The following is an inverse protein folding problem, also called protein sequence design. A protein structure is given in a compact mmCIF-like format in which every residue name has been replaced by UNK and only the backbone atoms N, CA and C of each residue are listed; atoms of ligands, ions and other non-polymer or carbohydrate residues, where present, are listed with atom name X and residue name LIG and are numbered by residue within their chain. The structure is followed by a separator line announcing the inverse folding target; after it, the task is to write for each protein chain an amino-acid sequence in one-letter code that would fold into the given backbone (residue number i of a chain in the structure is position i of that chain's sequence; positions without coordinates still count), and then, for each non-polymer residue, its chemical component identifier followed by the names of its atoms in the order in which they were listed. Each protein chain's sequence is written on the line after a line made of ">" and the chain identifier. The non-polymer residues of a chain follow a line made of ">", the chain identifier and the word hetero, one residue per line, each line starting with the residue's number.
data_IF_987708681031
#
_entry.id   IF_987708681031
#
_cell.length_a   1.000
_cell.length_b   1.000
_cell.length_c   1.000
_cell.angle_alpha   90.00
_cell.angle_beta   90.00
_cell.angle_gamma   90.00
#
_symmetry.space_group_name_H-M   'P 1'
#
loop_
_entity.id
_entity.type
_entity.pdbx_description
1 polymer ?
#
# COMPACT_ATOMS: atom_id res chain seq x y z
N UNK A 1 14.67 -0.73 14.28
CA UNK A 1 13.99 -0.61 12.66
C UNK A 1 15.35 -0.70 11.16
N UNK A 2 14.69 -1.76 10.70
CA UNK A 2 16.04 -1.78 9.38
C UNK A 2 15.46 -0.65 8.18
N UNK A 3 16.06 -0.02 7.48
CA UNK A 3 15.90 0.60 6.47
C UNK A 3 16.08 -0.23 5.11
N UNK A 4 15.23 -0.72 3.71
CA UNK A 4 15.30 -0.88 2.56
C UNK A 4 15.04 0.65 1.70
N UNK A 5 16.02 0.63 0.20
CA UNK A 5 15.74 1.60 -0.37
C UNK A 5 15.79 1.03 -2.21
N UNK A 6 14.87 -0.15 -2.08
CA UNK A 6 14.57 -0.44 -3.40
C UNK A 6 14.26 -0.15 -4.36
N UNK A 7 13.58 1.07 -4.46
CA UNK A 7 13.03 1.77 -5.44
C UNK A 7 13.77 3.09 -5.99
N UNK A 8 13.23 4.40 -5.82
CA UNK A 8 13.65 5.68 -6.25
C UNK A 8 14.63 5.62 -5.45
N UNK A 9 15.62 6.90 -5.88
CA UNK A 9 16.71 7.82 -4.39
C UNK A 9 15.69 8.81 -4.35
N UNK A 10 16.03 9.02 -2.96
CA UNK A 10 15.52 10.01 -2.27
C UNK A 10 15.62 11.53 -3.23
N UNK A 11 14.51 12.23 -3.19
CA UNK A 11 14.41 13.74 -4.29
C UNK A 11 15.43 14.70 -3.76
N UNK A 12 15.35 14.93 -2.22
CA UNK A 12 16.35 15.74 -1.81
C UNK A 12 16.87 14.43 -0.36
N UNK A 13 18.44 15.27 -0.14
CA UNK A 13 18.98 14.57 1.06
C UNK A 13 18.28 14.80 2.07
N UNK A 14 17.72 15.69 2.55
CA UNK A 14 17.40 16.28 4.04
C UNK A 14 15.91 14.90 4.62
N UNK A 15 15.42 15.20 3.79
CA UNK A 15 14.16 14.36 4.22
C UNK A 15 13.97 12.30 5.06
N UNK A 16 15.32 11.62 4.65
CA UNK A 16 15.54 10.70 5.16
C UNK A 16 16.45 11.13 6.12
N UNK A 17 17.06 12.03 6.61
CA UNK A 17 17.93 12.23 7.40
C UNK A 17 16.78 12.91 8.14
N UNK A 18 15.64 13.10 8.29
CA UNK A 18 14.87 13.58 9.16
C UNK A 18 13.70 12.68 9.96
N UNK A 19 13.39 11.90 8.96
CA UNK A 19 12.91 10.41 9.39
C UNK A 19 13.63 9.57 10.36
N UNK A 20 14.99 9.46 9.64
CA UNK A 20 15.70 8.91 10.85
C UNK A 20 16.00 9.47 12.39
N UNK A 21 16.82 10.82 12.16
CA UNK A 21 16.43 11.55 13.48
C UNK A 21 15.45 11.73 14.46
N UNK A 22 14.04 11.85 13.66
CA UNK A 22 12.35 11.72 14.52
C UNK A 22 12.75 10.15 15.14
N UNK A 23 12.54 8.95 14.46
CA UNK A 23 12.65 7.70 14.95
C UNK A 23 13.35 7.56 15.73
N UNK A 24 14.43 7.94 16.09
CA UNK A 24 15.52 7.92 16.83
C UNK A 24 15.19 8.51 18.39
N UNK A 25 14.16 9.70 18.13
CA UNK A 25 13.49 10.45 19.20
C UNK A 25 12.67 9.75 19.93
N UNK A 26 12.06 8.53 18.95
CA UNK A 26 11.20 8.19 19.39
C UNK A 26 11.74 7.07 20.28
N UNK A 27 13.09 6.76 20.22
CA UNK A 27 13.48 5.68 21.04
C UNK A 27 14.05 4.65 19.91
N UNK A 28 13.43 4.42 19.16
CA UNK A 28 13.76 3.21 17.46
C UNK A 28 15.48 3.35 17.32
N UNK A 29 15.67 2.00 17.61
CA UNK A 29 17.46 1.92 16.53
C UNK A 29 17.15 1.57 14.85
N UNK A 30 17.60 2.68 14.61
CA UNK A 30 17.64 2.45 13.10
C UNK A 30 18.75 2.03 12.47
N UNK A 31 18.85 1.22 11.47
CA UNK A 31 19.72 0.17 10.98
C UNK A 31 19.62 0.32 9.61
N UNK A 32 20.72 0.33 8.92
CA UNK A 32 21.04 0.14 7.51
C UNK A 32 20.77 1.47 7.04
N UNK A 33 20.84 2.87 7.93
CA UNK A 33 21.17 4.18 7.10
C UNK A 33 22.18 4.78 6.11
N UNK A 34 22.74 3.89 5.90
CA UNK A 34 23.61 4.61 4.50
C UNK A 34 22.54 3.99 3.19
N UNK A 35 21.96 2.84 3.18
CA UNK A 35 20.61 2.80 2.17
C UNK A 35 20.36 4.24 1.29
N UNK A 36 20.13 5.41 2.13
CA UNK A 36 19.58 6.54 2.01
C UNK A 36 20.03 7.69 1.17
N UNK A 37 21.45 7.16 0.92
CA UNK A 37 22.55 8.11 0.27
C UNK A 37 22.20 6.98 -1.10
N UNK A 38 22.06 6.18 -1.21
CA UNK A 38 22.55 5.64 -2.73
C UNK A 38 21.99 6.44 -4.10
N UNK A 39 22.21 6.32 -4.88
CA UNK A 39 21.62 7.38 -6.36
C UNK A 39 22.62 6.60 -7.32
N UNK A 40 21.70 5.97 -8.06
CA UNK A 40 22.00 5.68 -9.41
C UNK A 40 21.01 5.96 -10.47
N UNK A 41 21.47 7.23 -11.20
CA UNK A 41 20.15 7.98 -12.06
C UNK A 41 18.88 8.36 -11.24
N UNK A 42 17.58 7.41 -11.51
CA UNK A 42 16.19 7.92 -10.56
C UNK A 42 16.31 6.37 -9.25
N UNK A 43 17.15 5.63 -9.41
CA UNK A 43 17.16 5.04 -8.21
C UNK A 43 17.92 4.78 -6.86
N UNK A 44 17.64 3.92 -6.07
CA UNK A 44 18.40 4.10 -4.70
C UNK A 44 19.51 3.10 -4.94
N UNK A 45 20.41 3.08 -5.83
CA UNK A 45 21.72 2.47 -6.23
C UNK A 45 21.16 1.85 -7.34
N UNK A 46 22.25 1.09 -8.00
CA UNK A 46 22.25 -0.14 -8.89
C UNK A 46 21.29 -1.22 -8.76
N UNK A 47 20.84 -1.71 -9.66
CA UNK A 47 19.78 -2.94 -9.50
C UNK A 47 20.25 -4.32 -9.35
N UNK A 48 21.87 -4.78 -8.41
CA UNK A 48 22.29 -5.64 -7.91
C UNK A 48 23.00 -4.98 -6.51
N UNK A 49 22.81 -4.06 -6.42
CA UNK A 49 22.80 -3.04 -4.80
C UNK A 49 21.14 -3.46 -4.13
N UNK A 50 20.40 -3.10 -4.78
CA UNK A 50 18.77 -3.01 -3.96
C UNK A 50 18.70 -4.47 -4.55
N UNK A 51 18.66 -4.99 -5.25
CA UNK A 51 18.48 -6.60 -4.94
C UNK A 51 19.59 -7.50 -3.74
N UNK A 52 20.50 -7.07 -3.69
CA UNK A 52 21.29 -7.83 -2.33
C UNK A 52 20.76 -7.14 -1.20
N UNK A 53 20.09 -6.15 -1.28
CA UNK A 53 19.22 -5.91 0.11
C UNK A 53 18.32 -6.10 0.01
N UNK A 54 16.94 -6.48 -0.73
CA UNK A 54 15.95 -6.83 -0.76
C UNK A 54 16.40 -8.74 -0.10
N UNK A 55 17.29 -9.00 -0.98
CA UNK A 55 17.58 -10.83 -0.65
C UNK A 55 18.31 -10.69 0.65
N UNK A 56 18.49 -10.05 1.31
CA UNK A 56 19.17 -9.46 2.71
C UNK A 56 18.02 -9.82 3.84
N UNK A 57 16.62 -9.66 3.11
CA UNK A 57 16.03 -9.42 4.22
C UNK A 57 15.39 -10.83 4.89
N UNK A 58 15.77 -11.87 4.13
CA UNK A 58 15.78 -13.60 4.57
C UNK A 58 16.61 -13.82 5.37
N UNK A 59 17.75 -12.79 5.98
CA UNK A 59 18.82 -13.13 7.08
C UNK A 59 18.67 -11.79 8.31
N UNK A 60 17.55 -11.33 8.47
CA UNK A 60 16.98 -10.57 9.61
C UNK A 60 16.23 -11.50 10.48
N UNK A 61 16.92 -10.55 11.76
CA UNK A 61 16.27 -11.44 12.68
C UNK A 61 14.69 -11.01 13.07
N UNK A 62 13.88 -11.96 13.55
CA UNK A 62 12.55 -11.59 13.63
C UNK A 62 11.71 -10.48 14.55
N UNK A 63 12.87 -10.25 15.51
CA UNK A 63 11.75 -8.90 15.78
C UNK A 63 12.32 -7.30 15.50
N UNK A 64 13.28 -7.67 14.02
CA UNK A 64 13.22 -6.35 13.34
C UNK A 64 11.92 -5.87 12.26
N UNK A 65 11.40 -4.50 12.43
CA UNK A 65 10.67 -4.39 11.84
C UNK A 65 11.48 -3.48 10.37
N UNK A 66 10.96 -4.17 9.11
CA UNK A 66 11.78 -3.27 7.97
C UNK A 66 10.90 -2.19 7.49
N UNK A 67 11.13 -1.12 6.87
CA UNK A 67 10.25 -0.25 6.67
C UNK A 67 11.46 0.57 5.32
N UNK A 68 10.51 1.10 4.06
CA UNK A 68 10.62 1.21 2.91
C UNK A 68 11.09 2.39 2.90
N UNK A 69 12.34 2.66 2.38
CA UNK A 69 12.61 4.29 1.97
C UNK A 69 11.93 5.38 1.54
N UNK A 70 11.62 4.80 0.37
CA UNK A 70 10.61 5.43 -0.50
C UNK A 70 9.88 4.54 -1.73
N UNK A 71 8.79 4.91 -2.06
CA UNK A 71 8.24 4.53 -3.94
C UNK A 71 9.35 5.19 -4.80
N UNK A 72 8.35 5.40 -5.60
CA UNK A 72 9.00 6.20 -7.15
C UNK A 72 8.55 4.70 -8.08
N UNK A 73 10.08 4.07 -8.64
CA UNK A 73 9.92 2.95 -9.52
C UNK A 73 11.18 2.10 -9.44
N UNK A 74 11.26 1.00 -9.86
CA UNK A 74 12.51 0.25 -9.52
C UNK A 74 11.96 -1.33 -8.89
N UNK A 75 11.53 -1.50 -8.26
CA UNK A 75 10.80 -2.80 -8.14
C UNK A 75 10.25 -4.14 -9.06
N UNK A 76 9.67 -3.34 -9.88
CA UNK A 76 9.68 -4.10 -11.31
C UNK A 76 10.85 -5.01 -11.83
N UNK A 77 12.33 -3.94 -11.80
CA UNK A 77 13.37 -4.48 -12.48
C UNK A 77 14.02 -5.97 -11.68
N UNK A 78 13.77 -5.68 -10.24
CA UNK A 78 14.34 -6.93 -9.42
C UNK A 78 13.63 -7.98 -9.73
N UNK A 79 12.39 -8.57 -9.84
CA UNK A 79 10.96 -9.35 -9.55
C UNK A 79 11.45 -10.69 -9.66
N UNK A 80 12.10 -11.04 -11.00
CA UNK A 80 12.45 -12.44 -11.48
C UNK A 80 13.73 -13.10 -10.77
N UNK A 81 15.01 -11.83 -9.57
CA UNK A 81 15.45 -12.64 -9.03
C UNK A 81 15.23 -12.07 -7.38
N UNK A 82 14.59 -11.84 -7.10
CA UNK A 82 13.89 -11.80 -5.42
C UNK A 82 14.05 -13.59 -5.01
N UNK A 83 14.27 -13.75 -3.79
CA UNK A 83 14.28 -14.90 -2.94
C UNK A 83 13.12 -15.29 -2.20
N UNK A 84 11.91 -15.10 -2.88
CA UNK A 84 10.69 -14.94 -2.64
C UNK A 84 10.15 -16.12 -1.13
N UNK A 85 10.84 -17.29 -1.54
CA UNK A 85 10.57 -18.45 -0.46
C UNK A 85 11.39 -18.32 0.95
N UNK A 86 12.65 -17.43 0.80
CA UNK A 86 13.54 -17.22 2.10
C UNK A 86 12.58 -16.00 2.27
N UNK A 87 12.55 -15.24 2.08
CA UNK A 87 11.18 -13.57 2.81
C UNK A 87 10.46 -14.51 3.39
N UNK A 88 9.80 -15.13 2.70
CA UNK A 88 8.50 -15.61 3.65
C UNK A 88 8.80 -16.47 4.98
N UNK A 89 9.85 -16.88 4.87
CA UNK A 89 10.21 -18.12 5.95
C UNK A 89 10.85 -17.04 7.30
N UNK A 90 11.27 -15.66 6.91
CA UNK A 90 11.75 -14.77 7.57
C UNK A 90 10.57 -14.12 8.20
N UNK A 91 9.34 -13.89 7.71
CA UNK A 91 8.36 -13.54 8.31
C UNK A 91 7.66 -14.73 8.88
N UNK A 92 7.57 -15.55 8.13
CA UNK A 92 6.90 -16.54 9.45
C UNK A 92 7.18 -16.58 10.71
N UNK A 93 9.01 -16.14 10.41
CA UNK A 93 9.42 -16.72 11.68
C UNK A 93 9.37 -15.15 12.84
N UNK A 94 8.70 -13.95 12.23
CA UNK A 94 8.38 -12.91 12.70
C UNK A 94 8.21 -11.63 12.44
N UNK A 95 9.61 -11.70 11.13
CA UNK A 95 9.92 -10.35 10.44
C UNK A 95 8.93 -9.54 10.19
N UNK A 96 8.64 -8.25 10.03
CA UNK A 96 7.78 -7.43 9.38
C UNK A 96 7.80 -6.70 8.48
N UNK A 97 7.15 -5.86 7.04
CA UNK A 97 7.90 -5.82 6.32
C UNK A 97 7.23 -4.68 5.83
N UNK A 98 7.37 -3.34 5.87
CA UNK A 98 6.33 -1.95 5.69
C UNK A 98 7.04 -1.53 4.63
N UNK A 99 5.68 -0.92 3.75
CA UNK A 99 5.95 0.05 2.83
C UNK A 99 4.53 0.66 1.89
N UNK A 100 4.30 1.31 1.28
CA UNK A 100 3.59 1.47 0.16
C UNK A 100 4.04 2.16 -1.51
N UNK A 101 3.05 2.36 -2.24
CA UNK A 101 3.63 2.75 -3.57
C UNK A 101 4.42 1.79 -4.43
N UNK A 102 5.43 2.18 -5.56
CA UNK A 102 5.97 1.21 -5.71
C UNK A 102 6.02 0.00 -5.05
N UNK A 103 6.12 0.18 -3.75
CA UNK A 103 6.72 -1.35 -2.82
C UNK A 103 5.14 -2.59 -3.16
N UNK A 104 4.27 -2.36 -3.61
CA UNK A 104 3.11 -3.02 -3.85
C UNK A 104 3.24 -3.52 -4.93
N UNK A 105 4.61 -3.23 -5.59
CA UNK A 105 5.03 -4.97 -6.51
C UNK A 105 5.87 -5.65 -5.28
N UNK A 106 6.10 -5.48 -4.60
CA UNK A 106 6.99 -6.24 -3.46
C UNK A 106 6.06 -7.36 -2.85
N UNK A 107 4.61 -6.49 -2.31
CA UNK A 107 3.96 -7.25 -1.63
C UNK A 107 3.00 -8.35 -2.13
N UNK A 108 2.25 -6.93 -3.54
CA UNK A 108 1.65 -8.52 -4.00
C UNK A 108 2.15 -9.77 -4.80
N UNK A 109 3.85 -9.81 -5.17
CA UNK A 109 4.81 -10.49 -5.65
C UNK A 109 4.82 -12.07 -4.64
N UNK A 110 5.12 -11.05 -3.57
CA UNK A 110 5.49 -12.27 -2.59
C UNK A 110 4.16 -13.07 -1.92
N UNK A 111 2.88 -12.04 -1.98
CA UNK A 111 1.79 -12.70 -1.67
C UNK A 111 1.31 -13.81 -2.83
N UNK A 112 1.46 -13.99 -4.33
CA UNK A 112 1.59 -14.16 -5.11
C UNK A 112 2.12 -15.63 -5.19
N UNK A 113 3.57 -15.58 -5.08
CA UNK A 113 4.33 -16.55 -4.47
C UNK A 113 4.39 -17.20 -3.45
N UNK A 114 3.81 -16.84 -2.85
CA UNK A 114 4.44 -17.30 -1.08
C UNK A 114 2.71 -17.54 0.08
N UNK A 115 2.25 -16.48 -0.14
CA UNK A 115 1.15 -16.51 0.62
C UNK A 115 1.65 -15.54 1.86
N UNK A 116 2.69 -15.09 1.60
CA UNK A 116 3.65 -14.68 3.26
C UNK A 116 2.53 -12.75 3.05
N UNK A 117 2.11 -12.50 4.42
CA UNK A 117 1.80 -11.22 4.73
C UNK A 117 2.48 -10.18 4.62
N UNK A 118 2.52 -8.92 4.22
CA UNK A 118 3.40 -7.63 4.25
C UNK A 118 2.35 -6.56 4.80
N UNK A 119 3.04 -5.55 4.64
CA UNK A 119 2.27 -4.66 5.90
C UNK A 119 2.37 -3.10 4.99
N UNK A 120 1.34 -2.84 4.11
CA UNK A 120 0.44 -1.64 3.21
C UNK A 120 1.06 -0.31 4.29
N UNK A 121 1.88 0.35 4.84
CA UNK A 121 2.21 1.57 5.82
C UNK A 121 2.90 2.61 5.34
N UNK A 122 3.49 2.95 6.28
CA UNK A 122 4.47 4.33 6.29
C UNK A 122 5.37 3.99 5.60
N UNK A 123 6.36 5.49 4.86
CA UNK A 123 8.25 4.89 4.01
C UNK A 123 8.36 5.75 5.40
N UNK A 124 9.79 6.04 5.12
CA UNK A 124 10.59 6.81 5.57
C UNK A 124 10.39 8.19 5.52
N UNK A 125 10.50 8.51 3.81
CA UNK A 125 10.99 10.03 3.56
C UNK A 125 9.74 10.53 3.40
N UNK A 126 8.47 10.48 3.67
CA UNK A 126 7.54 11.04 3.31
C UNK A 126 6.38 10.65 4.91
N UNK A 127 6.69 9.57 5.45
CA UNK A 127 5.62 9.65 6.50
C UNK A 127 6.19 9.57 8.16
N UNK A 128 7.80 9.30 7.98
CA UNK A 128 8.42 9.68 8.98
C UNK A 128 9.27 10.93 9.32
N UNK A 129 9.40 11.60 8.15
CA UNK A 129 9.80 13.01 7.94
C UNK A 129 8.90 14.30 8.31
N UNK A 130 9.65 15.44 8.66
CA UNK A 130 8.76 16.51 8.09
C UNK A 130 8.20 16.96 6.91
N UNK A 131 6.90 17.39 6.97
CA UNK A 131 6.86 17.70 5.16
C UNK A 131 5.93 19.16 5.57
N UNK A 132 6.27 20.14 4.82
CA UNK A 132 6.04 21.78 4.68
C UNK A 132 6.18 22.13 6.24
N UNK A 133 5.12 23.08 6.57
CA UNK A 133 5.30 22.96 7.88
C UNK A 133 4.91 22.63 9.27
N UNK A 134 4.95 21.28 9.05
CA UNK A 134 4.79 20.35 10.16
C UNK A 134 6.22 20.04 10.64
N UNK A 135 6.21 20.02 11.99
CA UNK A 135 7.36 19.87 12.72
C UNK A 135 7.72 18.36 13.37
N UNK A 136 6.59 17.51 12.73
CA UNK A 136 5.98 15.90 13.32
C UNK A 136 5.42 14.60 12.27
N UNK A 137 5.70 14.06 12.36
CA UNK A 137 4.67 12.88 11.56
C UNK A 137 3.91 13.19 11.85
N UNK A 138 2.31 12.69 11.36
CA UNK A 138 1.19 12.34 11.66
C UNK A 138 1.38 11.40 12.92
N UNK A 139 -0.26 12.12 14.03
CA UNK A 139 0.01 11.03 14.49
C UNK A 139 -0.57 10.03 15.07
N UNK A 140 -1.76 10.25 13.94
CA UNK A 140 -2.86 9.08 13.80
C UNK A 140 -1.92 7.67 12.78
N UNK A 141 -1.34 8.15 11.68
CA UNK A 141 -0.26 7.55 11.07
C UNK A 141 0.86 6.64 12.18
N UNK A 142 1.37 7.64 13.40
CA UNK A 142 2.57 6.47 14.17
C UNK A 142 1.62 5.67 15.02
N UNK A 143 0.60 5.80 15.56
CA UNK A 143 -0.33 5.59 16.14
C UNK A 143 -0.44 4.11 15.80
N UNK A 144 -1.16 3.92 14.71
CA UNK A 144 -1.54 2.83 14.05
C UNK A 144 -0.25 2.05 13.26
N UNK A 145 0.52 2.67 13.07
CA UNK A 145 2.02 1.94 12.35
C UNK A 145 2.58 1.13 14.09
N UNK A 146 2.72 2.10 15.40
CA UNK A 146 2.95 1.27 16.36
C UNK A 146 2.18 -0.19 16.24
N UNK A 147 0.46 0.11 16.43
CA UNK A 147 -0.43 -0.89 16.62
C UNK A 147 0.25 -2.02 16.03
N UNK A 148 0.44 -1.81 14.83
CA UNK A 148 0.22 -3.07 13.29
C UNK A 148 1.97 -3.93 13.78
N UNK A 149 3.04 -2.85 13.86
CA UNK A 149 4.05 -3.50 14.14
C UNK A 149 4.42 -4.24 15.88
N UNK A 150 3.62 -3.79 16.66
CA UNK A 150 3.96 -4.13 18.51
C UNK A 150 2.64 -5.02 18.33
N UNK A 151 1.70 -5.31 18.17
CA UNK A 151 0.46 -6.17 18.57
C UNK A 151 -0.46 -6.81 17.27
N UNK A 152 0.14 -6.37 15.98
CA UNK A 152 0.04 -6.89 14.78
C UNK A 152 -1.63 -6.86 14.28
N UNK A 153 -1.69 -5.94 15.04
CA UNK A 153 -3.64 -5.64 14.87
C UNK A 153 -4.07 -4.16 14.59
N UNK A 154 -4.71 -4.61 13.21
CA UNK A 154 -5.91 -3.17 13.11
C UNK A 154 -7.33 -3.51 12.98
N UNK A 155 -7.86 -2.16 13.65
CA UNK A 155 -8.75 -1.52 14.34
C UNK A 155 -9.04 -0.65 14.40
N UNK A 156 -9.84 -0.32 13.31
CA UNK A 156 -9.97 1.49 13.09
C UNK A 156 -12.01 1.19 12.59
N UNK A 157 -12.27 2.72 12.77
CA UNK A 157 -14.06 3.15 12.43
C UNK A 157 -13.45 4.31 11.34
N UNK A 158 -13.79 4.09 10.02
CA UNK A 158 -14.15 5.24 9.01
C UNK A 158 -15.09 5.96 9.21
N UNK A 159 -15.71 7.46 9.41
CA UNK A 159 -16.48 7.83 9.16
C UNK A 159 -16.35 8.34 7.66
N UNK A 160 -17.83 8.18 7.10
CA UNK A 160 -17.88 8.51 5.57
C UNK A 160 -18.01 9.71 5.26
N UNK A 161 -16.87 10.47 4.47
CA UNK A 161 -16.83 11.62 3.79
C UNK A 161 -17.89 12.04 2.83
N UNK A 162 -17.75 10.84 2.48
CA UNK A 162 -19.18 10.72 1.20
C UNK A 162 -19.39 9.44 0.62
N UNK A 163 -20.95 9.30 0.42
CA UNK A 163 -20.78 8.06 0.17
C UNK A 163 -20.81 7.55 -0.81
N UNK A 164 -19.76 6.72 -1.99
CA UNK A 164 -19.78 6.60 -3.20
C UNK A 164 -20.66 5.60 -3.33
N UNK A 165 -21.60 5.84 -4.30
CA UNK A 165 -22.21 5.59 -5.58
C UNK A 165 -22.80 4.05 -5.68
N UNK A 166 -22.58 2.91 -5.18
CA UNK A 166 -23.62 2.15 -4.37
C UNK A 166 -24.26 1.94 -3.05
N UNK A 167 -25.04 2.61 -2.54
CA UNK A 167 -25.31 2.81 -1.23
C UNK A 167 -25.28 1.10 -0.96
N UNK A 168 -24.42 0.93 -0.36
CA UNK A 168 -24.97 -0.41 0.83
C UNK A 168 -25.26 -0.19 2.17
N UNK A 169 -26.59 -0.41 1.71
CA UNK A 169 -28.03 -0.10 2.97
C UNK A 169 -26.82 -0.54 4.34
N UNK A 170 -26.37 -1.73 4.57
CA UNK A 170 -25.43 -2.04 5.87
C UNK A 170 -25.34 -3.52 5.16
N UNK A 171 -23.33 -3.65 6.03
CA UNK A 171 -23.39 -5.50 5.65
C UNK A 171 -21.99 -5.85 6.49
N UNK A 172 -21.92 -6.71 6.89
CA UNK A 172 -20.84 -7.43 6.93
C UNK A 172 -20.02 -8.37 6.27
N UNK A 173 -18.61 -8.39 5.75
CA UNK A 173 -18.07 -8.87 5.03
C UNK A 173 -16.28 -9.26 5.26
N UNK A 174 -15.99 -10.45 5.09
CA UNK A 174 -15.03 -10.71 5.65
C UNK A 174 -14.02 -12.00 4.40
N UNK A 175 -12.79 -11.30 4.67
CA UNK A 175 -12.19 -11.70 3.46
C UNK A 175 -10.29 -11.19 3.82
N UNK A 176 -9.67 -12.18 2.77
CA UNK A 176 -8.01 -11.20 2.69
C UNK A 176 -8.20 -10.23 2.32
N UNK A 177 -7.38 -9.06 3.02
CA UNK A 177 -6.74 -7.94 2.53
C UNK A 177 -5.63 -7.81 1.38
N UNK A 178 -6.02 -6.95 0.75
CA UNK A 178 -4.85 -7.14 -0.40
C UNK A 178 -4.90 -5.90 -1.14
N UNK A 179 -4.30 -5.67 -1.83
CA UNK A 179 -3.97 -4.35 -2.58
C UNK A 179 -2.76 -3.46 -2.48
N UNK A 180 -3.07 -1.88 -2.93
CA UNK A 180 -2.06 -0.94 -3.16
C UNK A 180 -2.33 -0.23 -3.98
N UNK A 181 -1.58 0.39 -4.93
CA UNK A 181 -1.15 1.55 -5.67
C UNK A 181 -1.91 0.79 -6.78
N UNK A 182 -2.80 1.40 -7.26
CA UNK A 182 -3.68 0.92 -8.49
C UNK A 182 -2.64 0.98 -10.17
N UNK A 183 -1.61 1.94 -10.06
CA UNK A 183 -1.10 1.94 -11.29
C UNK A 183 0.07 0.77 -11.20
N UNK A 184 0.46 0.47 -10.23
CA UNK A 184 1.56 -0.49 -9.74
C UNK A 184 0.71 -1.94 -10.17
N UNK A 185 -0.55 -2.41 -9.22
CA UNK A 185 -1.63 -3.43 -9.74
C UNK A 185 -1.59 -3.93 -10.45
N UNK A 186 -1.71 -2.49 -11.51
CA UNK A 186 -2.49 -2.60 -12.88
C UNK A 186 -1.44 -3.34 -13.97
N UNK A 187 -0.35 -2.73 -13.45
CA UNK A 187 0.53 -3.02 -14.35
C UNK A 187 1.31 -4.40 -14.08
N UNK A 188 0.51 -5.56 -13.28
CA UNK A 188 0.94 -6.81 -12.82
C UNK A 188 0.10 -7.55 -13.71
N UNK A 189 -1.18 -7.11 -14.50
CA UNK A 189 -1.80 -7.70 -14.79
C UNK A 189 -1.60 -9.11 -15.66
N UNK A 190 -2.02 -10.01 -15.61
CA UNK A 190 -1.23 -10.90 -17.03
C UNK A 190 0.33 -11.69 -16.33
N UNK A 191 0.62 -10.80 -15.31
CA UNK A 191 2.27 -11.54 -14.51
C UNK A 191 1.74 -12.29 -13.41
N UNK A 192 3.05 -13.32 -13.52
CA UNK A 192 2.97 -14.49 -12.02
C UNK A 192 3.07 -13.38 -11.00
N UNK A 193 3.44 -12.19 -10.69
CA UNK A 193 3.50 -11.44 -9.39
C UNK A 193 2.06 -10.44 -9.18
N UNK A 194 1.12 -11.06 -9.84
CA UNK A 194 -0.02 -10.62 -9.53
C UNK A 194 -0.89 -11.89 -8.80
N UNK A 195 -1.20 -12.24 -7.80
CA UNK A 195 -2.00 -12.75 -6.83
C UNK A 195 -3.57 -13.38 -8.01
N UNK A 196 -3.45 -14.68 -8.19
CA UNK A 196 -4.52 -15.48 -8.84
C UNK A 196 -5.90 -14.95 -8.61
N UNK A 197 -6.91 -14.78 -9.36
CA UNK A 197 -8.37 -14.99 -8.78
C UNK A 197 -8.52 -15.72 -7.81
N UNK A 198 -8.43 -17.26 -7.97
CA UNK A 198 -8.46 -18.35 -6.92
C UNK A 198 -8.06 -17.50 -5.64
N UNK A 199 -6.59 -17.01 -5.27
CA UNK A 199 -6.05 -16.38 -4.15
C UNK A 199 -6.61 -15.89 -3.60
N UNK A 200 -7.47 -14.49 -4.58
CA UNK A 200 -7.71 -13.43 -3.89
C UNK A 200 -9.22 -13.54 -3.86
N UNK A 201 -10.20 -14.66 -4.63
CA UNK A 201 -11.09 -15.02 -4.61
C UNK A 201 -11.77 -14.69 -3.01
N UNK A 202 -13.23 -13.74 -2.84
CA UNK A 202 -13.89 -13.22 -1.47
C UNK A 202 -13.31 -12.19 -0.78
N UNK A 203 -12.29 -11.48 -1.49
CA UNK A 203 -10.94 -10.83 -1.17
C UNK A 203 -11.39 -9.33 -0.86
N UNK A 204 -10.84 -8.80 -0.06
CA UNK A 204 -10.91 -7.05 0.31
C UNK A 204 -9.81 -6.64 -0.36
N UNK A 205 -10.35 -5.96 -1.97
CA UNK A 205 -9.31 -5.24 -2.38
C UNK A 205 -9.29 -3.33 -1.95
N UNK A 206 -8.37 -3.14 -1.69
CA UNK A 206 -7.97 -1.73 -1.50
C UNK A 206 -7.29 -0.89 -2.51
N UNK A 207 -7.24 0.15 -3.08
CA UNK A 207 -6.69 1.03 -3.68
C UNK A 207 -6.70 2.50 -3.33
N UNK A 208 -5.85 3.02 -3.58
CA UNK A 208 -5.11 3.96 -4.07
C UNK A 208 -4.41 4.59 -5.08
N UNK A 209 -4.37 5.83 -5.16
CA UNK A 209 -3.23 6.30 -6.62
C UNK A 209 -2.66 7.63 -6.50
N UNK A 210 -1.72 8.15 -7.29
CA UNK A 210 -1.14 9.70 -6.61
C UNK A 210 -0.70 10.21 -8.12
N UNK A 211 -1.28 11.17 -8.54
CA UNK A 211 -0.64 12.31 -10.06
C UNK A 211 -1.35 11.35 -11.44
N UNK A 212 -2.33 10.36 -10.69
CA UNK A 212 -3.51 9.96 -12.11
C UNK A 212 -4.05 10.80 -12.23
N UNK A 213 -4.71 11.48 -13.95
CA UNK A 213 -5.85 11.77 -14.01
C UNK A 213 -6.93 10.60 -14.06
N UNK A 214 -8.33 11.13 -13.43
CA UNK A 214 -9.10 10.63 -13.17
C UNK A 214 -9.78 9.72 -14.46
N UNK A 215 -9.61 10.07 -16.01
CA UNK A 215 -9.60 8.53 -17.15
C UNK A 215 -8.53 7.72 -16.83
N UNK A 216 -7.32 8.30 -16.19
CA UNK A 216 -6.19 7.24 -15.95
C UNK A 216 -6.28 5.74 -15.25
N UNK A 217 -7.09 6.90 -14.12
CA UNK A 217 -7.79 5.81 -13.05
C UNK A 217 -9.03 4.88 -13.64
N UNK A 218 -9.79 5.08 -14.33
CA UNK A 218 -10.85 4.75 -15.22
C UNK A 218 -10.50 3.90 -15.84
N UNK A 219 -9.72 4.00 -16.55
CA UNK A 219 -8.99 3.05 -17.37
C UNK A 219 -8.26 1.72 -16.71
N UNK A 220 -7.86 1.78 -15.99
CA UNK A 220 -6.73 0.73 -14.41
C UNK A 220 -8.36 -0.11 -14.20
N UNK A 221 -8.69 0.72 -13.85
CA UNK A 221 -10.61 0.27 -12.85
C UNK A 221 -10.87 -0.73 -13.90
N UNK A 222 -11.47 -0.48 -15.07
CA UNK A 222 -11.90 -0.96 -16.34
C UNK A 222 -11.06 -1.83 -16.51
N UNK A 223 -9.48 -2.07 -16.24
CA UNK A 223 -8.42 -3.16 -16.71
C UNK A 223 -8.50 -4.48 -16.20
N UNK A 224 -8.46 -4.08 -14.57
CA UNK A 224 -8.73 -4.63 -13.47
C UNK A 224 -10.24 -5.35 -14.26
N UNK A 225 -11.23 -4.90 -14.01
CA UNK A 225 -12.75 -5.62 -14.26
C UNK A 225 -12.64 -6.58 -15.63
N UNK A 226 -12.01 -6.19 -16.45
CA UNK A 226 -12.12 -7.15 -17.74
C UNK A 226 -11.25 -8.23 -17.37
N UNK A 227 -10.11 -8.01 -16.52
CA UNK A 227 -9.48 -8.92 -16.20
C UNK A 227 -10.11 -10.25 -15.32
N UNK A 228 -11.24 -9.80 -14.64
CA UNK A 228 -11.81 -10.24 -13.51
C UNK A 228 -11.31 -10.22 -12.58
N UNK A 229 -10.51 -9.11 -12.14
CA UNK A 229 -10.05 -8.97 -10.95
C UNK A 229 -10.96 -8.26 -9.79
N UNK A 230 -11.62 -7.16 -10.28
CA UNK A 230 -12.95 -6.78 -9.15
C UNK A 230 -14.16 -7.45 -9.25
N UNK A 231 -14.68 -8.72 -9.98
CA UNK A 231 -15.64 -9.24 -9.73
C UNK A 231 -15.91 -10.19 -8.65
N UNK A 232 -14.93 -10.91 -8.19
CA UNK A 232 -14.62 -11.78 -7.23
C UNK A 232 -14.81 -11.16 -5.91
N UNK A 233 -14.40 -10.17 -5.47
CA UNK A 233 -14.00 -9.32 -4.26
C UNK A 233 -15.46 -9.04 -3.34
N UNK A 234 -14.95 -9.59 -1.96
CA UNK A 234 -15.62 -9.32 -1.22
C UNK A 234 -16.40 -7.83 -0.94
N UNK A 235 -15.55 -7.37 -0.88
CA UNK A 235 -15.68 -5.79 -1.04
C UNK A 235 -14.38 -4.88 -1.93
N UNK A 236 -14.84 -3.47 -1.94
CA UNK A 236 -13.77 -3.00 -2.75
C UNK A 236 -13.27 -1.27 -1.82
N UNK A 237 -12.42 -0.84 -1.26
CA UNK A 237 -11.87 -0.32 -0.41
C UNK A 237 -11.15 1.12 -1.11
N UNK A 238 -11.54 1.98 -1.37
CA UNK A 238 -10.97 4.01 -2.19
C UNK A 238 -10.56 4.59 -1.26
N UNK A 239 -9.25 4.40 -0.71
CA UNK A 239 -7.91 5.29 -0.35
C UNK A 239 -8.24 6.67 -1.33
N UNK A 240 -6.82 7.34 -0.86
CA UNK A 240 -6.54 8.57 -1.45
C UNK A 240 -5.89 8.25 -3.08
N UNK A 241 -6.77 8.77 -3.52
CA UNK A 241 -6.73 9.24 -5.22
C UNK A 241 -6.47 10.79 -4.95
N UNK A 242 -5.27 11.51 -5.21
CA UNK A 242 -4.34 12.66 -5.33
C UNK A 242 -3.65 13.12 -6.24
N UNK A 243 -3.01 14.22 -6.22
CA UNK A 243 -2.35 15.44 -6.65
C UNK A 243 -2.38 15.02 -8.38
N UNK A 244 -3.65 14.40 -8.51
CA UNK A 244 -3.73 14.86 -10.34
C UNK A 244 -4.65 16.39 -10.58
N UNK A 245 -4.26 16.87 -11.94
CA UNK A 245 -5.21 17.75 -12.12
C UNK A 245 -6.18 17.86 -13.65
N UNK A 246 -7.21 18.48 -13.17
CA UNK A 246 -8.13 18.59 -14.81
C UNK A 246 -7.91 19.62 -15.35
N UNK A 247 -8.55 19.72 -16.44
CA UNK A 247 -8.22 20.72 -17.17
C UNK A 247 -9.59 20.90 -17.83
N UNK A 248 -9.28 22.57 -18.84
CA UNK A 248 -10.96 22.98 -19.25
C UNK A 248 -11.42 21.33 -20.48
N UNK A 249 -11.14 20.67 -21.20
CA UNK A 249 -11.61 20.32 -21.81
C UNK A 249 -11.54 18.52 -20.86
N UNK A 250 -11.95 18.18 -19.87
CA UNK A 250 -12.68 17.61 -18.67
C UNK A 250 -13.95 17.63 -18.67
N UNK A 251 -14.66 18.97 -18.88
CA UNK A 251 -15.89 19.45 -19.25
C UNK A 251 -16.86 18.74 -17.73
N UNK A 252 -16.00 19.04 -16.42
CA UNK A 252 -16.99 18.44 -15.70
C UNK A 252 -16.75 16.81 -15.45
N UNK A 253 -15.92 15.99 -16.15
CA UNK A 253 -15.09 14.95 -15.64
C UNK A 253 -15.00 15.08 -14.74
N UNK A 254 -14.77 14.37 -13.74
CA UNK A 254 -14.08 13.49 -12.48
C UNK A 254 -13.83 12.57 -12.17
N UNK A 255 -12.95 12.46 -10.96
CA UNK A 255 -12.94 11.32 -10.05
C UNK A 255 -14.04 10.33 -9.79
N UNK A 256 -15.27 11.10 -9.26
CA UNK A 256 -16.44 10.93 -8.70
C UNK A 256 -16.89 10.44 -10.24
N UNK A 257 -16.98 10.86 -11.49
CA UNK A 257 -17.55 10.24 -12.82
C UNK A 257 -16.94 9.08 -13.38
N UNK A 258 -15.85 8.84 -12.47
CA UNK A 258 -14.93 7.44 -13.31
C UNK A 258 -14.65 6.04 -12.31
N UNK A 259 -14.95 6.64 -11.51
CA UNK A 259 -15.98 5.73 -10.06
C UNK A 259 -16.71 4.99 -10.68
N UNK A 260 -17.92 5.98 -10.90
CA UNK A 260 -19.05 5.53 -11.55
C UNK A 260 -19.54 4.78 -12.44
N UNK A 261 -18.72 4.91 -13.20
CA UNK A 261 -18.76 4.46 -14.61
C UNK A 261 -17.86 3.07 -14.54
N UNK A 262 -17.42 2.87 -13.50
CA UNK A 262 -16.34 1.34 -13.11
C UNK A 262 -17.67 0.68 -12.27
N UNK A 263 -18.13 1.41 -11.51
CA UNK A 263 -19.17 0.07 -10.11
C UNK A 263 -20.38 0.66 -11.15
N UNK A 264 -21.10 1.19 -12.07
CA UNK A 264 -22.28 0.29 -13.02
C UNK A 264 -21.81 -1.00 -13.42
N UNK A 265 -20.75 -1.13 -13.88
CA UNK A 265 -20.05 -2.61 -14.01
C UNK A 265 -19.63 -3.44 -13.14
N UNK A 266 -20.10 -3.16 -12.24
CA UNK A 266 -19.60 -4.31 -11.22
C UNK A 266 -21.04 -5.05 -10.75
N UNK A 267 -20.90 -6.30 -10.30
CA UNK A 267 -21.68 -7.03 -10.00
C UNK A 267 -22.08 -6.18 -8.34
N UNK A 268 -23.92 -6.81 -8.74
CA UNK A 268 -24.57 -5.51 -7.61
C UNK A 268 -24.28 -5.64 -6.14
N UNK A 269 -23.99 -6.84 -5.58
CA UNK A 269 -23.52 -7.25 -4.36
C UNK A 269 -22.41 -6.85 -3.75
N UNK A 270 -21.33 -6.21 -4.55
CA UNK A 270 -19.79 -5.64 -4.16
C UNK A 270 -20.03 -4.09 -4.07
N UNK A 271 -19.49 -4.00 -2.34
CA UNK A 271 -19.87 -2.70 -1.84
C UNK A 271 -18.27 -2.34 -2.20
N UNK A 272 -18.25 -0.93 -2.88
CA UNK A 272 -17.62 0.04 -2.71
C UNK A 272 -17.45 1.32 -1.84
N UNK A 273 -16.49 1.32 -0.77
CA UNK A 273 -16.24 1.86 0.15
C UNK A 273 -14.93 2.82 0.28
N UNK A 274 -15.34 4.33 0.22
CA UNK A 274 -14.95 5.55 0.23
C UNK A 274 -14.13 5.90 1.42
N UNK A 275 -12.82 6.90 1.39
CA UNK A 275 -12.42 7.26 2.99
C UNK A 275 -11.83 6.84 3.84
N UNK A 276 -11.38 5.34 3.03
CA UNK A 276 -9.99 4.86 3.74
C UNK A 276 -8.70 5.48 4.01
N UNK A 277 -8.48 5.91 5.26
CA UNK A 277 -6.97 6.39 5.35
C UNK A 277 -5.87 6.10 4.97
N UNK A 278 -5.70 5.72 4.13
CA UNK A 278 -4.30 4.97 3.31
C UNK A 278 -4.23 5.59 2.41
N UNK A 279 -2.90 5.94 1.21
CA UNK A 279 -2.18 6.14 0.46
C UNK A 279 -1.47 7.16 0.46
N UNK A 280 -0.83 8.12 -0.77
CA UNK A 280 0.21 9.38 -0.60
C UNK A 280 -0.68 10.59 0.08
N UNK A 281 -1.09 10.54 1.60
CA UNK A 281 -1.49 11.18 2.16
C UNK A 281 -1.06 11.25 3.98
N UNK A 282 -0.99 12.12 4.69
CA UNK A 282 -0.66 12.18 6.30
C UNK A 282 -1.01 11.27 6.82
N UNK A 283 -2.85 11.04 7.00
CA UNK A 283 -3.07 10.17 7.61
C UNK A 283 -3.39 8.70 6.90
N UNK A 284 -2.30 8.00 7.69
CA UNK A 284 -2.33 6.75 6.65
C UNK A 284 -2.75 5.32 8.00
N UNK A 285 -3.24 4.36 7.59
CA UNK A 285 -3.34 3.38 8.89
C UNK A 285 -2.07 2.41 7.95
N UNK A 286 -1.98 1.09 8.74
CA UNK A 286 -1.34 0.31 8.07
C UNK A 286 -1.81 -0.86 7.95
N UNK A 287 -1.77 -1.34 6.49
CA UNK A 287 -3.04 -2.43 6.05
C UNK A 287 -2.10 -3.79 6.04
N UNK A 288 -2.57 -4.77 6.80
CA UNK A 288 -2.16 -6.10 6.57
C UNK A 288 -2.43 -6.61 5.17
N UNK A 289 -1.21 -6.65 4.23
CA UNK A 289 -1.62 -7.07 2.87
C UNK A 289 -1.37 -8.59 3.12
N UNK A 290 -2.44 -9.62 2.46
CA UNK A 290 -2.51 -11.07 2.68
C UNK A 290 -2.99 -11.19 4.09
N UNK A 291 -3.72 -10.83 4.85
CA UNK A 291 -4.64 -11.37 6.04
C UNK A 291 -5.62 -11.39 6.23
N UNK A 292 -6.67 -12.26 7.05
CA UNK A 292 -7.88 -11.47 7.32
C UNK A 292 -8.84 -10.84 7.67
N UNK A 293 -9.49 -9.86 7.05
CA UNK A 293 -10.21 -8.75 7.43
C UNK A 293 -11.56 -8.76 7.40
N UNK A 294 -12.03 -7.99 8.39
CA UNK A 294 -13.27 -8.29 8.83
C UNK A 294 -13.82 -6.71 8.46
N UNK A 295 -14.77 -6.02 7.91
CA UNK A 295 -15.64 -4.86 7.67
C UNK A 295 -17.44 -5.00 7.80
N UNK A 296 -17.56 -3.87 8.99
CA UNK A 296 -18.67 -3.55 9.23
C UNK A 296 -18.80 -2.14 8.49
N UNK A 297 -20.07 -2.16 7.58
CA UNK A 297 -20.41 -0.76 7.02
C UNK A 297 -21.71 -0.55 6.68
N UNK A 298 -22.10 0.88 6.91
CA UNK A 298 -23.32 1.44 6.95
C UNK A 298 -23.37 3.02 6.32
N UNK A 299 -24.99 3.44 6.71
CA UNK A 299 -24.94 4.86 6.05
C UNK A 299 -23.44 6.03 6.39
N UNK A 300 -23.20 5.36 8.06
CA UNK A 300 -22.41 6.64 8.45
C UNK A 300 -20.89 6.41 8.12
N UNK A 301 -20.65 4.96 7.42
CA UNK A 301 -18.96 4.63 7.56
C UNK A 301 -19.14 3.33 7.48
N UNK A 302 -17.25 2.88 7.92
CA UNK A 302 -17.26 1.40 7.77
C UNK A 302 -16.31 1.51 9.00
N UNK A 303 -16.02 -0.12 9.61
CA UNK A 303 -15.25 -0.14 10.47
C UNK A 303 -13.96 -1.27 9.67
N UNK A 304 -13.19 -1.51 10.19
CA UNK A 304 -11.73 -2.66 9.81
C UNK A 304 -11.05 -3.11 10.43
N UNK A 305 -11.37 -4.46 10.82
CA UNK A 305 -10.66 -5.21 11.76
C UNK A 305 -9.56 -6.34 11.24
N UNK A 306 -8.75 -6.67 11.28
CA UNK A 306 -7.80 -7.55 10.97
C UNK A 306 -6.61 -8.08 12.52
N UNK A 307 -6.43 -9.26 12.56
CA UNK A 307 -5.44 -9.81 13.23
C UNK A 307 -4.25 -10.19 12.77
N UNK A 308 -2.96 -10.71 13.14
CA UNK A 308 -2.21 -11.75 11.59
C UNK A 308 -1.12 -12.02 12.77
#
# INVERSE_FOLDING_TARGET
>A
MHLIAPSGASLDASSPLQGIEWLQKQGVEVLNTECVNRVEQRFAGSDAERLAEVNQLAKLSPEIAVVAMRGGYGLHRLLADIQWSAIAKAIQNGLQICGHSDFTVFQLGLLAKTGAVTLAGPMLNFDFACQGDSITPNAFMWAHFQKAINERKLDCTIQAAQPFLKKPVQGKVSGMLWGGNLTVLAGLVGTPYLPTQEQTHGGILFLEDVNEHPYRIERMLMQLLDAGVLENQSAILLGGFSAYRLYDNDRGYTLESAIEAVSKRLPGNIPVLSGLPFGHQAEKLTLPVGAQAHIQYDESGFSIQSQW
#
